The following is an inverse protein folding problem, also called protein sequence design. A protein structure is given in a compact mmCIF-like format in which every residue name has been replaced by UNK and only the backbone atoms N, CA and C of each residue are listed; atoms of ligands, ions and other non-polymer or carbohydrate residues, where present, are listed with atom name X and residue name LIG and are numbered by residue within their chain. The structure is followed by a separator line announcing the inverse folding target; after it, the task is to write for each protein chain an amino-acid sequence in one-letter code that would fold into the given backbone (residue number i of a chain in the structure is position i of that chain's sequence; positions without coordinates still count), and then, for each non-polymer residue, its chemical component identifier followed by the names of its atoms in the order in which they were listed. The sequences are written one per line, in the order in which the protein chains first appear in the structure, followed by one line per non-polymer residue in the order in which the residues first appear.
data_IF_387203821308
#
_entry.id   IF_387203821308
#
_cell.length_a   1.000
_cell.length_b   1.000
_cell.length_c   1.000
_cell.angle_alpha   90.00
_cell.angle_beta   90.00
_cell.angle_gamma   90.00
#
_symmetry.space_group_name_H-M   'P 1'
#
loop_
_entity.id
_entity.type
_entity.pdbx_description
1 polymer ?
#
# COMPACT_ATOMS: atom_id res chain seq x y z
N UNK A 1 12.38 -12.05 -11.86
CA UNK A 1 12.23 -11.19 -10.91
C UNK A 1 10.84 -10.52 -11.74
N UNK A 2 9.64 -10.14 -11.26
CA UNK A 2 8.93 -8.85 -12.26
C UNK A 2 7.83 -8.65 -10.51
N UNK A 3 7.42 -7.27 -11.06
CA UNK A 3 6.41 -6.23 -10.41
C UNK A 3 5.75 -6.94 -10.15
N UNK A 4 4.67 -7.01 -8.79
CA UNK A 4 3.77 -7.78 -8.77
C UNK A 4 2.58 -7.60 -9.72
N UNK A 5 2.46 -6.42 -10.20
CA UNK A 5 1.25 -5.67 -11.55
C UNK A 5 1.56 -6.61 -12.75
N UNK A 6 2.86 -6.66 -13.14
CA UNK A 6 3.44 -7.08 -14.01
C UNK A 6 2.99 -8.58 -13.89
N UNK A 7 3.48 -9.39 -12.99
CA UNK A 7 3.13 -10.73 -12.61
C UNK A 7 2.10 -11.10 -12.75
N UNK A 8 1.10 -10.35 -12.31
CA UNK A 8 -0.67 -10.77 -11.83
C UNK A 8 -0.75 -10.69 -13.27
N UNK A 9 -0.92 -9.67 -14.13
CA UNK A 9 -1.28 -9.18 -15.47
C UNK A 9 -1.04 -10.79 -16.45
N UNK A 10 0.39 -11.06 -15.83
CA UNK A 10 0.75 -11.78 -16.74
C UNK A 10 0.06 -13.45 -16.60
N UNK A 11 -0.20 -13.89 -15.51
CA UNK A 11 -1.12 -14.59 -14.43
C UNK A 11 -2.12 -14.71 -15.13
N UNK A 12 -3.04 -13.59 -15.15
CA UNK A 12 -3.92 -13.63 -15.41
C UNK A 12 -4.33 -13.79 -16.50
N UNK A 13 -3.77 -13.30 -18.04
CA UNK A 13 -4.27 -13.73 -19.00
C UNK A 13 -3.63 -14.86 -19.65
N UNK A 14 -2.38 -15.77 -19.00
CA UNK A 14 -2.22 -17.18 -18.44
C UNK A 14 -3.80 -17.68 -18.48
N UNK A 15 -4.63 -17.89 -17.59
CA UNK A 15 -5.28 -18.42 -17.02
C UNK A 15 -6.94 -18.49 -17.87
N UNK A 16 -6.46 -16.87 -18.51
CA UNK A 16 -8.05 -17.00 -19.29
C UNK A 16 -7.52 -17.69 -20.60
N UNK A 17 -6.37 -17.84 -21.41
CA UNK A 17 -5.84 -18.74 -22.37
C UNK A 17 -6.27 -19.89 -22.15
N UNK A 18 -5.77 -20.62 -21.13
CA UNK A 18 -6.15 -21.77 -20.55
C UNK A 18 -7.65 -22.19 -20.18
N UNK A 19 -8.37 -21.46 -19.96
CA UNK A 19 -9.91 -21.36 -19.56
C UNK A 19 -10.08 -21.69 -21.09
N UNK A 20 -10.06 -20.76 -22.37
CA UNK A 20 -10.81 -20.55 -23.51
C UNK A 20 -9.95 -22.08 -24.58
N UNK A 21 -8.71 -22.67 -23.84
CA UNK A 21 -8.34 -24.07 -24.92
C UNK A 21 -8.88 -24.83 -23.60
N UNK A 22 -10.07 -25.26 -23.20
CA UNK A 22 -10.60 -25.95 -22.24
C UNK A 22 -10.20 -26.75 -20.98
N UNK A 23 -8.58 -25.98 -20.66
CA UNK A 23 -7.52 -26.49 -19.98
C UNK A 23 -7.81 -26.22 -18.19
N UNK A 24 -8.91 -26.57 -18.28
CA UNK A 24 -9.53 -25.75 -16.74
C UNK A 24 -8.84 -26.21 -15.62
N UNK A 25 -8.05 -27.07 -14.75
CA UNK A 25 -6.73 -27.06 -14.15
C UNK A 25 -5.70 -25.78 -14.46
N UNK A 26 -5.44 -25.81 -15.31
CA UNK A 26 -4.52 -24.92 -15.55
C UNK A 26 -4.65 -23.85 -15.45
N UNK A 27 -5.71 -23.42 -16.09
CA UNK A 27 -6.38 -21.62 -15.86
C UNK A 27 -6.70 -22.05 -14.49
N UNK A 28 -7.72 -22.33 -13.49
CA UNK A 28 -7.30 -22.15 -11.99
C UNK A 28 -6.24 -21.59 -11.10
N UNK A 29 -5.08 -22.52 -11.89
CA UNK A 29 -3.82 -22.38 -11.16
C UNK A 29 -3.20 -21.15 -11.43
N UNK A 30 -3.60 -20.60 -12.78
CA UNK A 30 -2.55 -19.41 -13.02
C UNK A 30 -3.40 -18.59 -11.87
N UNK A 31 -4.65 -18.09 -12.24
CA UNK A 31 -6.05 -17.56 -11.61
C UNK A 31 -5.18 -17.25 -10.24
N UNK A 32 -4.96 -18.68 -9.42
CA UNK A 32 -4.96 -18.52 -7.82
C UNK A 32 -3.19 -17.88 -7.80
N UNK A 33 -2.19 -17.81 -8.63
CA UNK A 33 -1.21 -17.44 -8.97
C UNK A 33 -1.33 -15.63 -9.14
N UNK A 34 -1.97 -15.31 -9.89
CA UNK A 34 -2.10 -13.79 -10.37
C UNK A 34 -3.36 -13.65 -8.86
N UNK A 35 -4.13 -14.28 -8.22
CA UNK A 35 -4.69 -13.84 -7.02
C UNK A 35 -4.05 -13.61 -5.63
N UNK A 36 -2.98 -13.73 -5.77
CA UNK A 36 -1.63 -13.82 -4.93
C UNK A 36 -1.46 -12.25 -4.50
N UNK A 37 -2.31 -11.44 -5.56
CA UNK A 37 -1.71 -9.55 -5.79
C UNK A 37 -3.11 -9.05 -5.38
N UNK A 38 -3.79 -8.94 -4.45
CA UNK A 38 -5.36 -8.41 -4.61
C UNK A 38 -5.17 -6.98 -4.52
N UNK A 39 -3.47 -6.40 -3.78
CA UNK A 39 -3.70 -4.90 -4.61
C UNK A 39 -3.46 -4.45 -6.08
N UNK A 40 -3.33 -5.19 -6.80
CA UNK A 40 -3.37 -5.17 -8.11
C UNK A 40 -4.79 -5.49 -8.95
N UNK A 41 -5.13 -4.85 -9.93
CA UNK A 41 -6.04 -5.06 -10.58
C UNK A 41 -6.60 -6.09 -11.56
N UNK A 42 -5.02 -7.21 -11.96
CA UNK A 42 -5.38 -8.20 -12.34
C UNK A 42 -5.38 -9.05 -11.30
N UNK A 43 -5.01 -8.84 -10.22
CA UNK A 43 -5.33 -9.67 -8.84
C UNK A 43 -6.88 -10.32 -8.37
N UNK A 44 -7.17 -9.03 -8.43
CA UNK A 44 -9.14 -8.58 -8.21
C UNK A 44 -9.57 -9.36 -9.22
N UNK A 45 -9.27 -8.90 -10.67
CA UNK A 45 -9.89 -9.75 -11.50
C UNK A 45 -9.54 -11.51 -11.44
N UNK A 46 -8.63 -11.95 -11.14
CA UNK A 46 -8.24 -13.03 -10.84
C UNK A 46 -9.42 -13.64 -9.90
N UNK A 47 -9.04 -13.13 -9.00
CA UNK A 47 -9.52 -13.73 -7.83
C UNK A 47 -11.60 -13.66 -7.81
N UNK A 48 -11.84 -12.76 -9.16
CA UNK A 48 -13.04 -13.00 -9.24
C UNK A 48 -13.68 -14.11 -10.13
N UNK A 49 -12.47 -14.22 -10.68
CA UNK A 49 -12.62 -15.51 -11.85
C UNK A 49 -12.70 -16.78 -10.86
N UNK A 50 -12.32 -16.91 -9.86
CA UNK A 50 -12.45 -18.03 -8.63
C UNK A 50 -13.54 -17.89 -7.77
N UNK A 51 -13.66 -16.95 -7.64
CA UNK A 51 -15.19 -16.98 -6.32
C UNK A 51 -15.22 -15.21 -6.73
N UNK A 52 -16.76 -15.35 -7.71
CA UNK A 52 -17.20 -14.35 -8.11
C UNK A 52 -18.05 -13.61 -7.08
N UNK A 53 -18.40 -13.94 -6.00
CA UNK A 53 -18.95 -13.49 -5.05
C UNK A 53 -18.18 -13.00 -3.72
N UNK A 54 -16.56 -13.71 -3.96
CA UNK A 54 -15.95 -13.43 -3.06
C UNK A 54 -15.82 -11.96 -2.33
N UNK A 55 -15.18 -11.82 -1.13
CA UNK A 55 -14.44 -10.47 -0.52
C UNK A 55 -13.29 -10.52 -0.68
N UNK A 56 -12.49 -9.29 -0.93
CA UNK A 56 -11.02 -8.97 -0.91
C UNK A 56 -10.93 -9.09 0.36
N UNK A 57 -9.99 -9.69 1.26
CA UNK A 57 -8.90 -9.53 2.39
C UNK A 57 -7.82 -9.39 1.97
N UNK A 58 -7.27 -8.07 2.20
CA UNK A 58 -6.29 -7.91 2.48
C UNK A 58 -5.06 -8.60 3.32
N UNK A 59 -3.43 -8.57 3.02
CA UNK A 59 -3.10 -8.93 4.51
C UNK A 59 -3.09 -8.06 5.52
N UNK A 60 -3.20 -8.43 6.56
CA UNK A 60 -3.09 -7.86 7.27
C UNK A 60 -1.35 -7.25 8.10
N UNK A 61 -1.23 -5.81 8.58
CA UNK A 61 0.04 -5.02 8.46
C UNK A 61 1.07 -5.69 9.68
N UNK A 62 2.22 -5.85 10.07
CA UNK A 62 2.77 -5.85 10.15
C UNK A 62 2.78 -5.60 11.95
N UNK A 63 2.48 -6.69 13.14
CA UNK A 63 2.15 -5.92 14.16
C UNK A 63 3.37 -5.78 15.21
N UNK A 64 3.95 -4.69 15.47
CA UNK A 64 5.07 -4.17 16.11
C UNK A 64 5.20 -4.15 17.49
N UNK A 65 6.13 -5.30 18.00
CA UNK A 65 6.40 -5.04 19.53
C UNK A 65 6.59 -3.71 20.53
N UNK A 66 6.10 -3.59 21.37
CA UNK A 66 5.43 -1.91 22.25
C UNK A 66 7.14 -1.80 22.32
N UNK A 67 8.31 -2.48 23.02
CA UNK A 67 9.75 -1.92 23.25
C UNK A 67 10.04 -1.42 21.94
N UNK A 68 10.19 -2.39 20.89
CA UNK A 68 10.96 -1.88 19.65
C UNK A 68 9.79 -0.50 19.33
N UNK A 69 8.84 -0.16 19.25
CA UNK A 69 7.78 0.99 18.81
C UNK A 69 8.77 2.18 19.90
N UNK A 70 8.56 1.73 21.34
CA UNK A 70 9.06 2.81 22.22
C UNK A 70 10.12 3.22 21.89
N UNK A 71 11.47 2.37 21.54
CA UNK A 71 12.66 2.57 21.12
C UNK A 71 12.85 3.41 20.06
N UNK A 72 11.85 3.22 18.67
CA UNK A 72 11.78 3.84 17.63
C UNK A 72 11.71 5.68 17.49
N UNK A 73 10.54 5.75 18.54
CA UNK A 73 10.00 7.27 18.59
C UNK A 73 10.87 7.57 20.04
N UNK A 74 11.76 7.38 20.30
CA UNK A 74 12.94 7.96 21.62
C UNK A 74 13.85 8.34 20.96
N UNK A 75 14.33 7.94 19.62
CA UNK A 75 15.43 8.04 18.75
C UNK A 75 15.66 10.12 18.17
N UNK A 76 16.16 10.54 18.48
CA UNK A 76 16.73 12.04 18.43
C UNK A 76 16.73 12.37 16.83
N UNK A 77 17.01 11.41 15.98
CA UNK A 77 16.76 11.63 14.40
C UNK A 77 15.22 11.72 13.92
N UNK A 78 14.18 10.83 14.91
CA UNK A 78 12.75 10.99 15.05
C UNK A 78 12.07 12.37 15.90
N UNK A 79 13.05 12.55 16.63
CA UNK A 79 12.55 14.03 17.02
C UNK A 79 12.66 15.21 15.65
N UNK A 80 14.00 14.78 15.25
CA UNK A 80 14.53 15.84 14.72
C UNK A 80 13.11 15.47 13.12
N UNK A 81 12.33 14.84 12.85
CA UNK A 81 11.78 14.80 12.01
C UNK A 81 10.21 15.83 12.45
N UNK A 82 9.38 15.43 13.71
CA UNK A 82 8.86 16.68 13.92
C UNK A 82 9.48 18.29 14.13
N UNK A 83 10.28 18.15 14.78
CA UNK A 83 11.13 19.94 14.55
C UNK A 83 11.23 20.33 12.74
N UNK A 84 11.65 19.50 12.10
CA UNK A 84 11.28 20.17 10.26
C UNK A 84 9.76 20.27 10.33
N UNK A 85 8.52 19.55 10.89
CA UNK A 85 7.75 19.79 10.81
C UNK A 85 7.04 20.41 11.20
N UNK A 86 7.44 21.00 12.35
CA UNK A 86 6.86 22.08 12.92
C UNK A 86 7.29 23.81 12.40
N UNK A 87 8.41 23.40 11.67
CA UNK A 87 9.00 24.28 11.02
C UNK A 87 8.42 24.77 9.19
N UNK A 88 7.55 24.27 8.89
CA UNK A 88 7.54 23.55 7.58
C UNK A 88 8.44 23.08 6.94
N UNK A 89 9.29 22.68 7.26
CA UNK A 89 10.23 21.97 6.34
C UNK A 89 10.48 20.49 6.32
N UNK A 90 9.14 20.13 6.16
CA UNK A 90 9.16 18.98 6.32
C UNK A 90 9.59 17.60 5.01
N UNK A 91 9.75 18.72 3.88
CA UNK A 91 10.73 17.83 2.50
C UNK A 91 11.92 17.07 3.07
N UNK A 92 12.86 17.62 4.02
CA UNK A 92 13.74 17.44 4.06
C UNK A 92 13.65 15.79 4.84
N UNK A 93 12.52 16.07 5.22
CA UNK A 93 12.30 14.25 6.06
C UNK A 93 12.24 13.36 5.43
N UNK A 94 11.79 13.52 3.98
CA UNK A 94 12.20 12.38 3.15
C UNK A 94 13.18 11.61 3.15
N UNK A 95 14.28 11.65 3.03
CA UNK A 95 15.83 10.88 3.23
C UNK A 95 15.58 10.71 4.35
N UNK A 96 15.79 11.09 5.39
CA UNK A 96 15.80 10.79 6.78
C UNK A 96 14.40 9.62 7.33
N UNK A 97 13.38 9.59 6.90
CA UNK A 97 12.18 8.60 6.56
C UNK A 97 12.63 7.30 5.93
N UNK A 98 13.48 7.31 5.01
CA UNK A 98 13.62 6.39 4.09
C UNK A 98 14.89 5.60 4.59
N UNK A 99 15.65 5.89 5.57
CA UNK A 99 17.21 5.82 6.04
C UNK A 99 16.48 5.00 7.23
N UNK A 100 15.87 5.53 8.17
CA UNK A 100 15.03 5.12 9.22
C UNK A 100 14.00 3.77 8.83
N UNK A 101 13.35 3.81 7.63
CA UNK A 101 12.69 2.74 7.24
C UNK A 101 13.62 1.23 7.05
N UNK A 102 14.64 1.69 6.44
CA UNK A 102 15.57 0.50 6.23
C UNK A 102 16.87 0.23 7.36
N UNK A 103 16.07 0.71 8.71
CA UNK A 103 16.98 0.47 9.79
C UNK A 103 16.96 -0.98 10.04
N UNK A 104 15.89 -1.19 10.38
CA UNK A 104 15.96 -2.57 10.84
C UNK A 104 14.08 -3.33 10.32
N UNK A 105 14.15 -3.71 9.37
CA UNK A 105 13.07 -4.01 8.83
C UNK A 105 11.86 -5.07 9.27
N UNK A 106 13.59 -6.07 9.99
CA UNK A 106 12.57 -6.81 10.23
C UNK A 106 11.70 -6.58 11.94
N UNK A 107 12.19 -5.68 12.53
CA UNK A 107 11.54 -5.51 13.79
C UNK A 107 10.88 -4.25 13.17
N UNK A 108 10.17 -3.67 12.11
CA UNK A 108 9.08 -2.90 11.82
C UNK A 108 9.43 -1.65 11.21
N UNK A 109 10.54 -1.16 11.44
CA UNK A 109 11.11 -0.06 10.57
C UNK A 109 10.40 0.59 9.59
N UNK A 110 9.91 0.06 8.59
CA UNK A 110 9.26 0.12 7.31
C UNK A 110 7.70 1.00 7.98
N UNK A 111 7.25 -0.06 8.61
CA UNK A 111 5.65 0.18 9.02
C UNK A 111 5.62 1.44 10.65
N UNK A 112 7.05 1.90 11.34
CA UNK A 112 7.19 2.78 11.88
C UNK A 112 7.48 3.81 10.97
N UNK A 113 8.25 4.24 9.99
CA UNK A 113 8.62 5.56 9.09
C UNK A 113 7.66 5.94 7.99
N UNK A 114 6.57 4.88 8.08
CA UNK A 114 5.25 4.89 7.48
C UNK A 114 4.39 5.74 8.06
N UNK A 115 4.09 4.98 9.73
CA UNK A 115 3.29 5.56 10.67
C UNK A 115 3.78 7.07 10.79
N UNK A 116 5.18 6.99 11.12
CA UNK A 116 5.47 8.64 11.18
C UNK A 116 5.52 9.34 10.24
N UNK A 117 5.88 9.37 9.07
CA UNK A 117 5.11 10.12 7.75
C UNK A 117 3.93 10.66 7.83
N UNK A 118 2.85 9.34 7.96
CA UNK A 118 1.19 9.59 8.08
C UNK A 118 1.33 10.55 9.53
N UNK A 119 1.84 11.03 10.39
CA UNK A 119 1.75 11.45 11.67
C UNK A 119 1.93 12.98 11.56
N UNK A 120 2.73 13.28 10.57
CA UNK A 120 3.24 14.59 10.16
C UNK A 120 2.59 15.06 8.83
N UNK A 121 1.09 14.22 8.52
CA UNK A 121 0.63 14.12 7.11
C UNK A 121 1.04 14.44 5.79
N UNK A 122 2.31 13.49 5.83
CA UNK A 122 3.27 13.48 4.52
C UNK A 122 2.93 12.11 4.00
N UNK A 123 1.39 12.11 3.55
CA UNK A 123 1.17 10.28 3.20
C UNK A 123 1.41 9.96 1.99
N UNK A 124 2.37 10.89 1.22
CA UNK A 124 3.16 10.66 0.60
C UNK A 124 4.50 9.84 0.31
N UNK A 125 5.09 10.45 1.72
CA UNK A 125 6.31 9.38 2.14
C UNK A 125 5.74 8.35 2.45
N UNK A 126 4.93 7.87 3.26
CA UNK A 126 4.62 7.07 3.73
C UNK A 126 4.02 5.98 2.30
N UNK A 127 3.07 6.34 1.62
CA UNK A 127 2.79 5.24 0.45
C UNK A 127 4.65 5.23 -0.35
N UNK A 128 5.24 6.09 -0.57
CA UNK A 128 6.31 5.55 -1.11
C UNK A 128 7.32 4.80 -0.30
N UNK A 129 6.89 4.76 0.99
CA UNK A 129 7.91 3.36 1.46
C UNK A 129 7.02 2.23 1.93
N UNK A 130 6.08 2.30 2.01
CA UNK A 130 5.32 1.33 1.55
C UNK A 130 5.08 0.58 0.11
N UNK A 131 5.26 1.33 -1.02
CA UNK A 131 5.40 0.97 -2.20
C UNK A 131 6.69 0.47 -2.80
N UNK A 132 7.81 0.56 -1.97
CA UNK A 132 8.95 0.18 -2.40
C UNK A 132 9.00 -1.19 -1.35
N UNK A 133 8.35 -1.18 -0.18
CA UNK A 133 8.21 -2.50 0.49
C UNK A 133 7.41 -3.28 -0.14
N UNK A 134 6.45 -2.80 -1.19
CA UNK A 134 5.75 -3.83 -1.86
C UNK A 134 6.67 -4.55 -3.05
N UNK A 135 7.14 -3.95 -3.55
CA UNK A 135 8.30 -4.82 -4.27
C UNK A 135 8.84 -6.36 -3.96
N UNK A 136 9.16 -6.19 -2.65
CA UNK A 136 9.95 -6.95 -1.94
C UNK A 136 8.78 -8.19 -1.15
N UNK A 137 7.72 -7.66 -1.73
CA UNK A 137 6.32 -8.33 -1.13
C UNK A 137 6.06 -8.52 0.36
N UNK A 138 6.50 -7.23 0.87
CA UNK A 138 5.74 -6.76 2.15
C UNK A 138 4.52 -5.87 1.64
N UNK A 139 3.70 -5.82 2.28
CA UNK A 139 2.62 -5.29 2.78
C UNK A 139 1.79 -4.60 3.76
N UNK A 140 2.02 -3.20 3.26
CA UNK A 140 1.71 -2.18 4.31
C UNK A 140 0.32 -1.49 4.18
N UNK A 141 -0.54 -2.03 3.64
CA UNK A 141 -1.90 -1.77 3.26
C UNK A 141 -2.28 -0.15 3.66
N UNK A 142 -2.58 -0.07 4.89
CA UNK A 142 -3.31 0.86 6.16
C UNK A 142 -1.79 1.94 5.31
N UNK A 143 -1.24 2.27 4.73
CA UNK A 143 -0.04 3.26 4.85
C UNK A 143 0.01 3.35 3.05
N UNK A 144 0.22 2.12 2.48
CA UNK A 144 0.00 2.65 0.74
C UNK A 144 -1.36 2.77 0.58
N UNK A 145 -2.48 3.04 1.16
CA UNK A 145 -3.23 3.50 1.15
C UNK A 145 -4.50 4.72 1.80
N UNK A 146 -4.05 5.53 2.14
CA UNK A 146 -4.33 6.53 3.30
C UNK A 146 -6.00 6.51 3.20
N UNK A 147 -6.36 6.61 4.76
CA UNK A 147 -7.79 6.70 4.36
C UNK A 147 -8.72 7.96 5.23
N UNK A 148 -8.44 9.32 4.09
CA UNK A 148 -8.48 10.28 4.99
C UNK A 148 -9.92 10.17 4.99
N UNK A 149 -10.59 11.75 5.65
CA UNK A 149 -12.76 12.18 5.54
C UNK A 149 -12.50 13.35 4.08
N UNK A 150 -13.26 12.88 3.59
CA UNK A 150 -13.95 14.01 2.33
C UNK A 150 -14.94 14.65 2.77
N UNK A 151 -15.16 15.86 2.24
CA UNK A 151 -16.57 16.06 2.45
C UNK A 151 -17.50 15.27 1.63
N UNK A 152 -19.31 15.18 1.88
CA UNK A 152 -20.28 14.06 1.19
C UNK A 152 -21.08 15.55 0.28
N UNK A 153 -20.99 16.72 0.17
CA UNK A 153 -21.14 17.37 -0.47
C UNK A 153 -20.45 18.97 -0.90
N UNK A 154 -20.68 19.18 -2.00
CA UNK A 154 -19.93 20.78 -2.19
C UNK A 154 -20.63 21.57 -3.02
N UNK A 155 -21.20 22.75 -2.77
CA UNK A 155 -22.13 23.34 -3.13
C UNK A 155 -23.13 22.84 -3.19
N UNK A 156 -23.66 22.50 -2.13
CA UNK A 156 -24.95 21.57 -2.54
C UNK A 156 -25.07 20.55 -3.22
N UNK A 157 -24.24 20.38 -4.10
CA UNK A 157 -23.92 18.67 -4.63
C UNK A 157 -23.44 17.82 -4.17
N UNK A 158 -24.12 16.54 -4.00
CA UNK A 158 -23.49 15.28 -3.53
C UNK A 158 -21.87 14.78 -4.44
N UNK A 159 -21.18 14.70 -3.61
CA UNK A 159 -19.82 14.05 -4.76
C UNK A 159 -19.63 12.58 -4.84
N UNK A 160 -18.84 12.58 -5.53
CA UNK A 160 -18.24 10.98 -5.81
C UNK A 160 -17.97 10.15 -4.59
N UNK A 161 -18.32 8.82 -4.49
CA UNK A 161 -17.80 8.11 -3.07
C UNK A 161 -16.41 8.50 -2.63
N UNK A 162 -16.31 8.42 -1.44
CA UNK A 162 -14.66 8.68 -1.00
C UNK A 162 -13.61 7.54 -1.50
N UNK A 163 -14.14 6.72 -1.63
CA UNK A 163 -13.02 5.78 -2.05
C UNK A 163 -12.64 6.30 -3.60
N UNK A 164 -13.19 6.42 -4.25
CA UNK A 164 -13.40 6.77 -5.96
C UNK A 164 -12.63 7.96 -5.70
N UNK A 165 -13.14 8.86 -4.55
CA UNK A 165 -11.83 10.13 -4.52
C UNK A 165 -10.65 9.69 -4.63
N UNK A 166 -10.35 9.24 -3.35
CA UNK A 166 -9.01 9.06 -2.68
C UNK A 166 -8.32 8.06 -3.88
N UNK A 167 -8.90 6.81 -4.40
CA UNK A 167 -8.10 6.04 -5.31
C UNK A 167 -7.58 7.09 -6.94
N UNK A 168 -8.14 8.02 -7.03
CA UNK A 168 -7.87 9.15 -7.96
C UNK A 168 -6.88 10.16 -7.55
N UNK A 169 -6.77 10.63 -6.33
CA UNK A 169 -5.64 11.12 -5.77
C UNK A 169 -4.67 10.59 -5.39
N UNK A 170 -4.48 8.99 -5.18
CA UNK A 170 -4.06 8.25 -4.69
C UNK A 170 -2.73 7.34 -6.38
N UNK A 171 -3.65 7.82 -7.18
CA UNK A 171 -3.27 7.35 -8.56
C UNK A 171 -2.03 8.34 -9.47
N UNK A 172 -2.64 10.01 -8.82
CA UNK A 172 -2.41 10.93 -9.64
C UNK A 172 -1.65 11.76 -9.36
N UNK A 173 -1.75 11.73 -8.17
CA UNK A 173 -0.59 12.57 -7.09
C UNK A 173 0.17 12.07 -5.60
N UNK A 174 0.23 10.56 -5.77
CA UNK A 174 0.06 10.05 -4.09
C UNK A 174 -0.22 10.66 -3.17
N UNK A 175 -1.09 11.72 -2.92
CA UNK A 175 -1.09 12.32 -1.88
C UNK A 175 -0.29 13.63 -1.15
N UNK A 176 1.16 13.92 -2.96
CA UNK A 176 1.78 14.98 -2.78
C UNK A 176 0.95 16.29 -2.62
#
# INVERSE_FOLDING_TARGET
VGYPISVARGAYWLGKTYNKLGQKELSVEWYKKAAKFLTTYYGQLAFLELDPNGKFELSEDLEIKKEYREYFYKKDIVKLIYLLDELNESKYAKHILRHLANDNIESGSEVLAAELSTNIERFDFAIQISKIASYEKRFHNKYNYPVISTPKYINGRKIPDTAFILSIIRQESEFD
#
